data_IF_926347598840
#
_entry.id   IF_926347598840
#
_cell.length_a   1.000
_cell.length_b   1.000
_cell.length_c   1.000
_cell.angle_alpha   90.00
_cell.angle_beta   90.00
_cell.angle_gamma   90.00
#
_symmetry.space_group_name_H-M   'P 1'
#
loop_
_entity.id
_entity.type
_entity.pdbx_description
1 polymer ?
#
# COMPACT_ATOMS: atom_id res chain seq x y z
N UNK A 1 2.19 -17.58 -9.24
CA UNK A 1 3.25 -16.90 -9.42
C UNK A 1 3.07 -15.57 -8.60
N UNK A 2 4.26 -15.16 -8.64
CA UNK A 2 4.57 -13.84 -7.28
C UNK A 2 3.65 -12.68 -8.18
N UNK A 3 3.28 -12.10 -6.89
CA UNK A 3 2.70 -10.63 -7.48
C UNK A 3 3.68 -9.53 -7.59
N UNK A 4 5.17 -10.02 -6.74
CA UNK A 4 5.94 -8.71 -6.87
C UNK A 4 7.06 -9.56 -6.73
N UNK A 5 7.61 -9.43 -7.86
CA UNK A 5 9.37 -9.93 -7.86
C UNK A 5 10.72 -8.83 -8.06
N UNK A 6 11.30 -8.99 -6.97
CA UNK A 6 12.76 -8.24 -7.34
C UNK A 6 13.81 -8.65 -7.34
N UNK A 7 14.92 -8.26 -8.50
CA UNK A 7 16.26 -8.70 -8.64
C UNK A 7 17.26 -7.98 -8.52
N UNK A 8 18.09 -8.13 -7.64
CA UNK A 8 19.30 -7.16 -7.50
C UNK A 8 18.57 -5.63 -7.29
N UNK A 9 17.78 -5.67 -6.85
CA UNK A 9 17.31 -3.73 -6.66
C UNK A 9 18.40 -2.56 -5.63
N UNK A 10 18.66 -2.27 -6.58
CA UNK A 10 19.72 -1.16 -5.94
C UNK A 10 18.91 0.58 -6.02
N UNK A 11 18.98 1.38 -5.24
CA UNK A 11 18.21 2.89 -4.98
C UNK A 11 19.68 3.30 -4.33
N UNK A 12 20.26 4.25 -4.87
CA UNK A 12 20.86 5.17 -4.61
C UNK A 12 20.27 6.70 -4.74
N UNK A 13 20.34 7.74 -3.53
CA UNK A 13 19.87 9.28 -3.87
C UNK A 13 21.54 9.69 -3.62
N UNK A 14 21.39 10.73 -4.58
CA UNK A 14 22.60 11.98 -4.56
C UNK A 14 23.85 11.25 -5.16
N UNK A 15 24.96 11.83 -5.16
CA UNK A 15 25.94 11.77 -5.95
C UNK A 15 27.40 12.08 -5.43
N UNK A 16 28.42 11.46 -5.66
CA UNK A 16 29.86 11.58 -4.62
C UNK A 16 29.95 11.04 -2.85
N UNK A 17 30.35 11.83 -2.53
CA UNK A 17 30.56 11.52 -1.29
C UNK A 17 28.68 11.74 -0.39
N UNK A 18 27.63 11.91 -0.70
CA UNK A 18 26.96 12.50 -0.62
C UNK A 18 25.76 11.49 -1.20
N UNK A 19 26.24 10.07 -1.42
CA UNK A 19 25.88 9.54 -2.12
C UNK A 19 24.79 8.46 -0.64
N UNK A 20 23.56 8.36 -0.94
CA UNK A 20 22.92 7.68 0.39
C UNK A 20 22.22 6.29 -0.56
N UNK A 21 23.13 5.16 -0.11
CA UNK A 21 22.36 3.62 -0.53
C UNK A 21 21.55 3.21 0.44
N UNK A 22 20.18 3.45 0.02
CA UNK A 22 19.15 3.64 0.50
C UNK A 22 18.09 2.00 -0.06
N UNK A 23 18.59 1.25 -0.91
CA UNK A 23 18.40 -0.07 -1.23
C UNK A 23 19.54 -0.70 -1.46
N UNK A 24 20.25 -1.70 -1.40
CA UNK A 24 21.28 -2.39 -1.50
C UNK A 24 21.02 -3.80 -2.01
N UNK A 25 21.11 -4.70 -3.66
CA UNK A 25 21.20 -5.64 -3.73
C UNK A 25 19.78 -6.65 -3.26
N UNK A 26 18.74 -5.74 -3.51
CA UNK A 26 17.22 -6.47 -2.88
C UNK A 26 17.03 -7.43 -4.15
N UNK A 27 16.95 -8.68 -3.22
CA UNK A 27 15.91 -9.72 -3.81
C UNK A 27 14.84 -10.05 -2.80
N UNK A 28 13.68 -10.49 -3.81
CA UNK A 28 12.45 -10.38 -3.14
C UNK A 28 11.34 -10.90 -4.05
N UNK A 29 10.53 -12.03 -3.23
CA UNK A 29 9.43 -12.92 -4.64
C UNK A 29 8.28 -12.76 -3.24
N UNK A 30 7.14 -11.84 -3.54
CA UNK A 30 5.64 -11.83 -2.88
C UNK A 30 4.88 -12.24 -3.47
N UNK A 31 3.99 -13.61 -2.88
CA UNK A 31 2.97 -13.97 -3.67
C UNK A 31 1.83 -13.46 -3.54
N UNK A 32 0.94 -14.24 -4.79
CA UNK A 32 -0.25 -13.17 -4.95
C UNK A 32 -1.35 -13.66 -3.33
N UNK A 33 -1.57 -13.19 -2.65
CA UNK A 33 -2.90 -13.30 -1.34
C UNK A 33 -1.58 -12.90 -0.02
N UNK A 34 -0.36 -13.15 -0.51
CA UNK A 34 0.47 -12.42 1.21
C UNK A 34 -0.21 -11.55 1.86
N UNK A 35 0.20 -11.60 2.94
CA UNK A 35 0.13 -10.09 3.64
C UNK A 35 1.62 -10.17 4.34
N UNK A 36 2.62 -9.46 3.67
CA UNK A 36 3.51 -9.13 4.15
C UNK A 36 3.71 -7.64 4.86
N UNK A 37 4.74 -8.34 6.20
CA UNK A 37 5.61 -6.94 6.85
C UNK A 37 6.89 -6.48 6.64
N UNK A 38 7.10 -5.56 6.59
CA UNK A 38 8.28 -4.59 6.00
C UNK A 38 8.51 -4.00 7.38
N UNK A 39 9.35 -4.81 7.88
CA UNK A 39 9.78 -4.02 9.75
C UNK A 39 11.19 -3.46 9.79
N UNK A 40 11.59 -2.49 10.33
CA UNK A 40 12.98 -1.89 10.38
C UNK A 40 13.04 -0.66 10.85
N UNK A 41 13.97 -0.22 11.64
CA UNK A 41 14.12 0.86 12.07
C UNK A 41 13.91 2.43 10.91
N UNK A 42 13.59 3.29 11.65
CA UNK A 42 14.04 4.56 10.61
C UNK A 42 15.33 4.77 9.80
N UNK A 43 14.86 4.73 8.48
CA UNK A 43 16.04 4.91 7.58
C UNK A 43 16.51 3.60 6.69
N UNK A 44 16.10 2.50 7.24
CA UNK A 44 16.15 1.27 6.93
C UNK A 44 15.42 0.79 5.25
N UNK A 45 14.99 1.31 4.66
CA UNK A 45 14.45 1.56 3.25
C UNK A 45 13.32 1.19 2.50
N UNK A 46 12.38 0.77 4.06
CA UNK A 46 11.45 0.45 3.65
C UNK A 46 10.34 1.09 2.74
N UNK A 47 10.16 2.44 2.87
CA UNK A 47 9.28 3.17 2.23
C UNK A 47 10.02 2.98 0.94
N UNK A 48 11.38 3.64 0.84
CA UNK A 48 11.71 3.40 -0.25
C UNK A 48 11.85 2.51 -1.39
N UNK A 49 11.38 1.09 -0.47
CA UNK A 49 11.19 -0.10 -1.45
C UNK A 49 9.82 -0.25 -1.71
N UNK A 50 8.74 0.64 -0.88
CA UNK A 50 7.53 0.49 -0.95
C UNK A 50 7.41 1.48 -2.47
N UNK A 51 7.96 2.22 -2.33
CA UNK A 51 8.06 3.47 -3.38
C UNK A 51 8.39 2.72 -4.59
N UNK A 52 9.63 1.85 -4.76
CA UNK A 52 10.23 1.14 -5.54
C UNK A 52 8.88 0.14 -6.52
N UNK A 53 8.53 -0.44 -5.58
CA UNK A 53 7.75 -1.62 -6.05
C UNK A 53 6.09 -0.80 -6.79
N UNK A 54 6.29 0.29 -5.86
CA UNK A 54 4.59 1.03 -5.96
C UNK A 54 4.59 2.06 -7.50
N UNK A 55 6.05 2.08 -8.19
CA UNK A 55 6.80 2.76 -9.31
C UNK A 55 6.24 3.87 -9.03
N UNK A 56 6.60 4.59 -7.91
CA UNK A 56 6.76 5.91 -7.63
C UNK A 56 8.00 6.82 -7.57
N UNK A 57 8.77 5.62 -7.78
CA UNK A 57 11.17 6.01 -7.66
C UNK A 57 10.95 5.24 -8.95
N UNK A 58 11.85 5.27 -9.31
CA UNK A 58 12.96 4.11 -10.31
C UNK A 58 13.89 3.53 -9.14
N UNK A 59 14.43 2.48 -9.27
CA UNK A 59 15.78 1.59 -8.86
C UNK A 59 17.01 2.64 -9.48
N UNK A 60 18.45 2.47 -9.30
CA UNK A 60 19.33 2.90 -9.29
C UNK A 60 19.94 1.63 -10.57
N UNK A 61 19.68 0.47 -10.52
CA UNK A 61 19.77 -0.85 -11.07
C UNK A 61 18.99 -2.04 -10.22
N UNK A 62 18.93 -3.09 -11.21
CA UNK A 62 17.91 -4.34 -11.06
C UNK A 62 16.67 -4.14 -11.73
N UNK A 63 15.86 -4.98 -11.33
CA UNK A 63 14.83 -5.38 -11.80
C UNK A 63 13.58 -5.43 -10.91
N UNK A 64 12.45 -4.99 -11.51
CA UNK A 64 11.33 -4.75 -10.86
C UNK A 64 10.27 -5.11 -11.23
N UNK A 65 9.17 -6.45 -10.90
CA UNK A 65 8.00 -6.80 -12.12
C UNK A 65 6.97 -6.92 -11.13
N UNK A 66 5.48 -6.12 -11.17
CA UNK A 66 4.30 -5.98 -10.58
C UNK A 66 3.30 -6.74 -11.03
N UNK A 67 3.08 -7.28 -11.06
CA UNK A 67 0.85 -8.11 -11.07
C UNK A 67 1.62 -8.35 -13.17
N UNK A 68 2.93 -9.17 -13.08
CA UNK A 68 3.20 -9.52 -14.74
C UNK A 68 3.93 -8.22 -15.06
N UNK A 69 4.07 -6.84 -14.59
CA UNK A 69 4.75 -6.08 -15.79
C UNK A 69 5.88 -5.72 -15.07
N UNK A 70 6.81 -5.40 -16.00
CA UNK A 70 8.37 -5.00 -15.63
C UNK A 70 8.38 -3.16 -15.38
N UNK A 71 8.10 -3.13 -14.37
CA UNK A 71 8.23 -1.41 -13.96
C UNK A 71 9.46 -0.80 -13.75
N UNK A 72 10.63 -1.45 -13.56
CA UNK A 72 11.70 -0.79 -13.92
C UNK A 72 11.82 0.14 -15.52
N UNK A 73 11.15 -0.69 -16.29
CA UNK A 73 11.04 -0.29 -17.63
C UNK A 73 10.16 0.56 -18.15
N UNK A 74 9.40 1.30 -17.58
CA UNK A 74 7.96 1.60 -18.02
C UNK A 74 8.35 3.29 -17.95
N UNK A 75 7.47 4.12 -18.91
CA UNK A 75 7.66 5.27 -19.03
C UNK A 75 6.69 6.14 -17.94
N UNK A 76 6.98 7.44 -17.93
CA UNK A 76 6.09 8.05 -16.41
C UNK A 76 4.47 7.56 -16.76
N UNK A 77 3.80 7.42 -17.85
CA UNK A 77 2.47 7.32 -18.63
C UNK A 77 2.30 6.29 -18.41
N UNK A 78 3.19 4.93 -18.69
CA UNK A 78 2.55 3.69 -18.59
C UNK A 78 2.80 3.37 -16.74
N UNK A 79 3.62 3.98 -15.80
CA UNK A 79 3.88 3.68 -14.32
C UNK A 79 2.69 4.33 -14.12
N UNK A 80 2.00 5.71 -14.60
CA UNK A 80 0.28 6.29 -14.21
C UNK A 80 -0.21 5.08 -14.35
N UNK A 81 -0.81 4.61 -15.25
CA UNK A 81 -1.95 3.33 -15.86
C UNK A 81 -1.85 2.50 -14.92
N UNK A 82 -0.23 1.55 -15.10
CA UNK A 82 0.21 0.84 -14.00
C UNK A 82 -0.18 0.88 -12.32
N UNK A 83 -0.04 1.94 -11.94
CA UNK A 83 -0.86 2.08 -10.53
C UNK A 83 -2.13 2.17 -10.29
N UNK A 84 -2.82 2.94 -11.07
CA UNK A 84 -4.18 3.23 -11.43
C UNK A 84 -4.91 2.16 -11.46
N UNK A 85 -4.50 0.85 -12.17
CA UNK A 85 -5.54 -0.41 -12.15
C UNK A 85 -4.20 -1.45 -11.45
N UNK A 86 -3.49 -1.48 -10.74
CA UNK A 86 -3.10 -2.57 -10.50
C UNK A 86 -2.78 -2.65 -9.00
N UNK A 87 -2.42 -0.62 -8.07
CA UNK A 87 -1.70 -0.53 -6.97
C UNK A 87 -3.17 0.22 -6.48
N UNK A 88 -3.41 -0.57 -4.84
CA UNK A 88 -4.09 0.68 -4.43
C UNK A 88 -2.42 0.85 -2.94
N UNK A 89 -3.07 2.51 -2.29
CA UNK A 89 -1.87 2.91 -1.50
C UNK A 89 -2.91 3.71 -0.51
N UNK A 90 -2.12 2.66 0.78
CA UNK A 90 -2.93 3.40 1.93
C UNK A 90 -1.56 4.20 2.97
N UNK A 91 -1.50 5.19 2.87
CA UNK A 91 -0.84 6.09 3.47
C UNK A 91 -0.82 6.53 5.12
N UNK A 92 0.21 7.00 5.89
CA UNK A 92 -0.03 7.32 6.86
C UNK A 92 -1.02 8.90 7.15
N UNK A 93 -0.32 9.71 6.45
CA UNK A 93 -1.64 10.88 6.47
C UNK A 93 -3.19 10.42 5.65
N UNK A 94 -3.12 9.76 5.74
CA UNK A 94 -4.60 9.22 4.86
C UNK A 94 -4.56 9.79 3.10
N UNK A 95 -4.46 11.00 2.94
CA UNK A 95 -3.96 11.65 1.75
C UNK A 95 -5.45 11.59 0.68
N UNK A 96 -6.23 11.77 1.75
CA UNK A 96 -8.14 12.26 1.30
C UNK A 96 -7.72 13.59 0.39
N UNK A 97 -8.96 13.57 -0.31
CA UNK A 97 -8.82 15.06 -0.67
C UNK A 97 -10.22 16.13 -0.20
N UNK A 98 -9.84 17.02 0.43
CA UNK A 98 -10.54 17.64 1.82
C UNK A 98 -11.70 18.03 1.17
N UNK A 99 -12.32 18.61 0.04
CA UNK A 99 -13.04 18.87 -0.82
C UNK A 99 -14.26 17.89 -1.09
N UNK A 100 -13.74 16.41 -0.87
CA UNK A 100 -14.92 15.47 -1.61
C UNK A 100 -15.24 14.61 0.09
N UNK A 101 -16.39 13.72 0.08
CA UNK A 101 -17.21 13.13 0.63
C UNK A 101 -16.34 12.27 0.94
N UNK A 102 -16.76 11.13 1.86
CA UNK A 102 -15.82 9.85 2.12
C UNK A 102 -16.16 8.66 0.25
N UNK A 103 -17.61 9.24 0.16
CA UNK A 103 -17.67 8.52 -0.84
C UNK A 103 -17.08 8.92 -2.36
N UNK A 104 -17.38 10.64 -2.80
CA UNK A 104 -15.79 11.04 -3.75
C UNK A 104 -14.92 10.73 -3.92
N UNK A 105 -14.05 10.52 -2.35
CA UNK A 105 -12.93 10.01 -2.45
C UNK A 105 -12.63 8.71 -2.78
N UNK A 106 -13.16 7.99 -2.27
CA UNK A 106 -13.55 6.24 -3.42
C UNK A 106 -13.81 6.13 -4.78
N UNK A 107 -14.81 7.28 -4.82
CA UNK A 107 -15.51 6.88 -6.09
C UNK A 107 -13.81 7.64 -7.52
N UNK A 108 -12.89 8.34 -7.07
CA UNK A 108 -12.12 9.58 -7.93
C UNK A 108 -10.93 7.98 -8.33
N UNK A 109 -10.80 6.80 -7.63
CA UNK A 109 -9.42 6.23 -8.86
C UNK A 109 -10.87 5.64 -9.62
N UNK A 110 -12.21 5.32 -9.35
CA UNK A 110 -13.08 4.54 -10.85
C UNK A 110 -13.46 5.71 -11.67
N UNK A 111 -13.44 6.96 -11.25
CA UNK A 111 -13.36 8.16 -12.05
C UNK A 111 -12.38 8.16 -13.17
N UNK A 112 -10.98 7.44 -12.80
CA UNK A 112 -9.60 8.23 -13.16
C UNK A 112 -9.79 6.87 -14.30
N UNK A 113 -10.14 5.33 -13.60
CA UNK A 113 -10.62 4.45 -14.53
C UNK A 113 -11.51 4.06 -15.82
N UNK A 114 -12.08 5.68 -16.15
CA UNK A 114 -13.25 5.81 -17.20
C UNK A 114 -14.77 4.78 -16.83
N UNK A 115 -15.00 4.48 -15.68
CA UNK A 115 -15.88 3.71 -14.60
C UNK A 115 -17.46 4.80 -15.06
N UNK A 116 -18.63 4.31 -15.29
CA UNK A 116 -19.84 4.85 -15.32
C UNK A 116 -20.41 5.22 -13.74
N UNK A 117 -20.74 6.53 -13.53
CA UNK A 117 -21.13 6.59 -12.08
C UNK A 117 -22.23 5.89 -11.58
N UNK A 118 -23.19 5.37 -12.10
CA UNK A 118 -23.90 4.48 -11.82
C UNK A 118 -22.99 2.98 -10.72
N UNK A 119 -22.11 2.57 -11.92
CA UNK A 119 -21.42 1.20 -11.48
C UNK A 119 -20.34 2.03 -10.55
N UNK A 120 -19.94 3.06 -10.29
CA UNK A 120 -19.12 3.59 -9.26
C UNK A 120 -19.77 4.18 -7.79
N UNK A 121 -21.02 4.34 -8.17
CA UNK A 121 -21.97 4.75 -6.72
C UNK A 121 -22.51 3.50 -6.07
N UNK A 122 -22.32 2.40 -6.62
CA UNK A 122 -22.74 1.30 -6.50
C UNK A 122 -21.64 0.60 -5.33
N UNK A 123 -20.57 0.48 -6.31
CA UNK A 123 -19.14 -0.43 -6.01
C UNK A 123 -18.67 0.93 -4.70
N UNK A 124 -19.03 1.81 -4.45
CA UNK A 124 -18.33 2.86 -3.73
C UNK A 124 -18.77 2.75 -2.16
N UNK A 125 -20.60 2.19 -2.72
CA UNK A 125 -21.18 2.12 -1.28
C UNK A 125 -21.32 0.67 -0.64
N UNK A 126 -21.03 -0.56 -1.62
CA UNK A 126 -20.40 -1.58 -1.11
C UNK A 126 -19.12 -1.50 -0.11
N UNK A 127 -18.32 -1.21 -0.65
CA UNK A 127 -16.69 -1.00 0.34
C UNK A 127 -16.86 -0.55 1.54
N UNK A 128 -17.72 0.76 1.18
CA UNK A 128 -17.66 1.78 2.60
C UNK A 128 -18.61 0.75 3.31
N UNK A 129 -19.61 0.03 3.03
CA UNK A 129 -20.66 -0.62 4.20
C UNK A 129 -19.47 -1.38 4.66
N UNK A 130 -18.63 -2.28 3.72
CA UNK A 130 -17.76 -3.44 4.47
C UNK A 130 -16.80 -2.72 5.07
N UNK A 131 -16.53 -1.94 4.79
CA UNK A 131 -14.92 -1.27 5.81
C UNK A 131 -15.84 -0.14 7.06
N UNK A 132 -17.23 -0.42 7.19
CA UNK A 132 -17.84 -0.54 8.31
C UNK A 132 -17.96 1.27 8.23
N UNK A 133 -18.20 1.92 7.37
CA UNK A 133 -18.73 3.67 7.45
C UNK A 133 -19.76 3.62 6.57
N UNK A 134 -21.11 2.81 6.76
CA UNK A 134 -22.33 3.23 6.88
C UNK A 134 -22.97 4.02 7.06
N UNK A 135 -23.54 4.91 6.65
CA UNK A 135 -23.88 6.06 6.90
C UNK A 135 -23.20 7.21 6.87
N UNK A 136 -21.55 7.28 6.56
CA UNK A 136 -20.77 8.21 6.75
C UNK A 136 -20.18 8.62 5.36
N UNK A 137 -21.26 8.31 4.15
CA UNK A 137 -20.40 8.26 2.64
C UNK A 137 -20.62 9.87 2.28
N UNK A 138 -21.35 10.21 2.74
CA UNK A 138 -21.64 11.54 2.13
C UNK A 138 -20.89 13.25 3.50
N UNK A 139 -19.79 12.50 4.55
CA UNK A 139 -19.27 13.59 5.08
C UNK A 139 -17.62 13.58 4.46
N UNK A 140 -17.60 15.15 4.54
CA UNK A 140 -15.94 15.24 4.35
C UNK A 140 -15.24 15.10 5.34
N UNK A 141 -13.63 14.90 5.09
CA UNK A 141 -12.29 14.06 6.03
C UNK A 141 -12.61 14.66 7.01
N UNK A 142 -12.96 16.31 7.49
CA UNK A 142 -12.87 17.28 8.27
C UNK A 142 -13.83 16.84 9.47
N UNK A 143 -15.46 15.79 8.87
CA UNK A 143 -16.37 15.59 9.79
C UNK A 143 -15.95 13.97 9.91
N UNK A 144 -14.73 13.37 10.29
CA UNK A 144 -14.62 12.11 10.28
C UNK A 144 -13.50 12.13 11.44
N UNK A 145 -13.78 10.74 12.27
CA UNK A 145 -12.37 10.49 13.02
C UNK A 145 -11.55 10.51 12.15
N UNK A 146 -9.78 10.10 12.42
CA UNK A 146 -9.25 9.92 12.19
C UNK A 146 -8.74 8.18 12.05
N UNK A 147 -9.53 7.25 12.64
CA UNK A 147 -9.64 5.85 12.05
C UNK A 147 -10.72 6.03 11.18
N UNK A 148 -12.18 6.93 11.31
CA UNK A 148 -12.82 7.11 10.22
C UNK A 148 -12.13 7.44 8.66
N UNK A 149 -11.35 8.38 8.40
CA UNK A 149 -10.25 8.90 7.29
C UNK A 149 -9.30 7.49 7.02
N UNK A 150 -8.87 6.65 8.01
CA UNK A 150 -8.09 5.89 7.49
C UNK A 150 -9.01 4.29 6.88
N UNK A 151 -9.88 4.30 7.30
CA UNK A 151 -10.99 3.62 6.88
C UNK A 151 -11.66 3.96 5.21
N UNK A 152 -12.05 5.28 4.89
CA UNK A 152 -11.84 5.76 3.77
C UNK A 152 -11.03 5.40 2.75
N UNK A 153 -9.89 5.75 3.24
CA UNK A 153 -8.19 5.50 2.55
C UNK A 153 -8.32 4.20 2.44
N UNK A 154 -8.48 3.24 3.19
CA UNK A 154 -8.15 1.54 2.74
C UNK A 154 -9.16 1.70 1.54
N UNK A 155 -11.12 1.82 1.31
CA UNK A 155 -11.86 1.60 0.70
C UNK A 155 -11.75 1.95 -0.77
N UNK A 156 -11.14 3.41 -0.91
CA UNK A 156 -10.35 3.86 -1.87
C UNK A 156 -9.16 3.32 -2.70
N UNK A 157 -8.14 2.43 -1.55
CA UNK A 157 -7.21 1.90 -2.17
C UNK A 157 -7.82 0.50 -2.70
N UNK A 158 -8.84 -0.37 -2.12
CA UNK A 158 -9.67 -1.47 -2.49
C UNK A 158 -10.21 -1.42 -3.52
N UNK A 159 -11.24 -0.32 -3.85
CA UNK A 159 -12.22 -0.89 -4.61
C UNK A 159 -11.97 -0.22 -5.79
N UNK A 160 -11.06 -0.16 -6.76
CA UNK A 160 -10.53 -1.00 -8.05
C UNK A 160 -10.05 -2.02 -8.29
N UNK A 161 -10.10 -3.08 -6.70
CA UNK A 161 -9.93 -4.77 -7.06
C UNK A 161 -8.01 -4.55 -7.37
N UNK A 162 -7.15 -3.90 -6.92
CA UNK A 162 -5.82 -4.09 -7.41
C UNK A 162 -5.06 -5.41 -7.19
N UNK A 163 -4.16 -5.83 -7.79
CA UNK A 163 -3.03 -6.78 -7.88
C UNK A 163 -2.61 -6.86 -6.19
N UNK A 164 -2.28 -5.48 -5.63
CA UNK A 164 -1.53 -5.29 -4.88
C UNK A 164 -1.61 -4.14 -3.89
N UNK A 165 -1.94 -4.23 -2.37
CA UNK A 165 -1.84 -2.81 -1.62
C UNK A 165 -0.14 -2.60 -1.46
N UNK A 166 -0.11 -1.42 -0.63
CA UNK A 166 1.02 -1.13 -0.17
C UNK A 166 0.72 0.21 1.01
N UNK A 167 0.92 -0.23 1.62
CA UNK A 167 0.70 0.60 2.91
C UNK A 167 1.61 1.35 3.88
N UNK A 168 1.93 2.53 3.99
CA UNK A 168 2.97 3.25 4.73
C UNK A 168 2.70 3.28 6.18
N UNK A 169 3.11 2.83 7.08
CA UNK A 169 2.83 3.14 8.57
C UNK A 169 1.26 3.53 8.46
N UNK A 170 0.48 2.80 8.15
CA UNK A 170 -1.16 2.76 7.87
C UNK A 170 -1.83 3.41 9.93
N UNK A 171 -1.06 2.51 10.57
CA UNK A 171 -1.15 3.05 12.04
C UNK A 171 -0.95 4.14 12.74
N UNK A 172 -0.18 4.67 12.15
CA UNK A 172 0.84 5.59 13.26
C UNK A 172 -0.03 7.11 13.42
N UNK A 173 -1.24 7.25 12.92
CA UNK A 173 -1.75 8.36 13.17
C UNK A 173 -3.20 7.76 14.46
N UNK A 174 -3.14 6.44 14.35
CA UNK A 174 -4.02 5.90 15.39
C UNK A 174 -3.67 5.45 17.32
N UNK A 175 -4.93 5.77 17.79
CA UNK A 175 -4.66 5.26 19.11
C UNK A 175 -4.74 3.29 18.59
N UNK A 176 -3.97 2.59 20.06
CA UNK A 176 -3.87 1.35 19.70
C UNK A 176 -5.20 0.60 19.87
N UNK A 177 -5.87 0.74 20.19
CA UNK A 177 -7.27 -0.21 19.95
C UNK A 177 -8.06 0.49 18.50
N UNK A 178 -7.68 1.46 18.11
CA UNK A 178 -8.29 1.47 17.03
C UNK A 178 -7.39 1.22 15.65
N UNK A 179 -5.75 1.13 16.00
CA UNK A 179 -4.82 0.48 15.20
C UNK A 179 -5.49 -1.01 14.88
N UNK A 180 -5.52 -1.68 16.31
CA UNK A 180 -6.04 -3.22 16.35
C UNK A 180 -7.36 -3.49 15.08
N UNK A 181 -8.43 -2.47 15.50
CA UNK A 181 -9.26 -2.80 14.68
C UNK A 181 -9.01 -2.58 13.09
N UNK A 182 -8.06 -1.78 13.22
CA UNK A 182 -7.78 -1.70 11.55
C UNK A 182 -6.85 -2.83 10.81
N UNK A 183 -5.93 -3.20 11.74
CA UNK A 183 -5.29 -4.41 11.66
C UNK A 183 -5.80 -5.64 10.65
N UNK A 184 -6.93 -5.64 12.01
CA UNK A 184 -8.14 -6.92 11.45
C UNK A 184 -9.30 -7.20 10.90
N UNK A 185 -9.62 -5.46 9.86
CA UNK A 185 -10.27 -5.23 8.84
C UNK A 185 -8.94 -5.99 7.84
N UNK A 186 -8.20 -4.93 8.04
CA UNK A 186 -6.99 -5.56 6.39
C UNK A 186 -6.55 -6.99 6.58
N UNK A 187 -6.43 -7.71 7.69
CA UNK A 187 -6.50 -8.69 7.41
C UNK A 187 -7.54 -9.78 7.01
N UNK A 188 -8.59 -9.34 7.36
CA UNK A 188 -10.17 -10.09 6.67
C UNK A 188 -10.42 -9.46 5.60
N UNK A 189 -10.19 -8.62 4.94
CA UNK A 189 -9.67 -8.20 3.47
C UNK A 189 -9.20 -8.84 2.86
N UNK A 190 -7.60 -9.25 3.34
CA UNK A 190 -7.01 -9.86 2.65
C UNK A 190 -7.39 -11.47 2.72
N UNK A 191 -8.11 -12.12 3.49
CA UNK A 191 -8.43 -13.40 3.45
C UNK A 191 -9.84 -13.39 2.71
N UNK A 192 -11.06 -12.17 2.42
CA UNK A 192 -12.14 -12.80 1.75
C UNK A 192 -11.57 -12.03 0.22
N UNK A 193 -10.97 -11.28 -0.12
CA UNK A 193 -10.50 -10.90 -1.50
C UNK A 193 -9.24 -11.58 -2.32
N UNK A 194 -8.34 -12.12 -1.57
CA UNK A 194 -7.01 -12.87 -1.69
C UNK A 194 -6.23 -11.38 -2.22
N UNK A 195 -6.04 -10.34 -2.08
CA UNK A 195 -5.29 -9.53 -2.08
C UNK A 195 -4.26 -9.17 -1.80
N UNK A 196 -3.06 -9.12 -2.49
CA UNK A 196 -1.56 -9.16 -2.14
C UNK A 196 -1.79 -7.57 -1.19
N UNK A 197 -1.06 -7.54 0.67
CA UNK A 197 -0.61 -6.65 1.32
C UNK A 197 1.07 -6.45 1.66
N UNK A 198 1.51 -5.34 1.11
CA UNK A 198 2.57 -4.73 1.97
C UNK A 198 2.77 -3.93 2.63
N UNK A 199 2.56 -4.27 3.75
CA UNK A 199 2.88 -3.31 5.70
C UNK A 199 4.15 -2.75 5.95
N UNK A 200 4.21 -1.51 5.76
CA UNK A 200 5.23 -0.95 6.39
C UNK A 200 5.42 -0.75 7.94
N UNK A 201 6.30 -0.89 8.97
CA UNK A 201 5.90 -0.72 9.92
C UNK A 201 6.89 -0.53 10.96
N UNK A 202 6.83 0.38 12.45
CA UNK A 202 7.44 0.08 13.10
C UNK A 202 7.09 -0.71 14.60
N UNK A 203 5.60 -0.98 13.97
CA UNK A 203 5.18 -1.46 15.73
C UNK A 203 4.87 -2.88 15.17
N UNK A 204 4.89 -3.31 16.60
CA UNK A 204 4.80 -4.88 17.01
C UNK A 204 3.61 -5.38 16.66
N UNK A 205 2.40 -4.30 17.20
CA UNK A 205 1.03 -5.06 16.85
C UNK A 205 1.01 -5.04 15.49
N UNK A 206 1.43 -3.74 14.31
CA UNK A 206 0.98 -4.91 13.26
C UNK A 206 1.38 -5.48 13.00
N UNK A 207 3.75 -5.96 13.26
CA UNK A 207 3.87 -7.43 13.03
C UNK A 207 3.58 -8.40 13.31
N UNK A 208 2.38 -7.98 14.34
CA UNK A 208 1.85 -9.69 14.96
C UNK A 208 0.31 -9.81 13.87
N UNK A 209 0.13 -9.28 13.18
CA UNK A 209 -1.12 -9.54 12.10
C UNK A 209 -0.47 -10.09 11.00
N UNK A 210 1.03 -9.62 10.90
CA UNK A 210 0.90 -10.74 9.27
C UNK A 210 1.82 -11.79 9.44
N UNK A 211 1.54 -12.73 8.09
CA UNK A 211 1.47 -14.06 8.00
C UNK A 211 3.45 -14.31 7.10
N UNK A 212 3.98 -13.12 6.79
CA UNK A 212 5.12 -13.18 6.38
C UNK A 212 5.89 -11.82 7.00
N UNK A 213 7.43 -12.03 7.85
CA UNK A 213 7.57 -10.74 8.70
C UNK A 213 9.29 -10.10 7.89
N UNK A 214 9.59 -8.95 6.50
CA UNK A 214 10.60 -9.12 6.25
C UNK A 214 11.17 -7.83 6.87
N UNK A 215 12.29 -8.18 8.24
CA UNK A 215 13.21 -7.23 8.45
C UNK A 215 14.57 -6.69 7.30
N UNK A 216 14.13 -5.29 7.56
CA UNK A 216 15.39 -4.65 6.69
C UNK A 216 16.19 -3.63 7.95
N UNK A 217 17.23 -4.16 6.92
CA UNK A 217 18.67 -3.03 8.05
C UNK A 217 19.32 -2.30 7.20
N UNK A 218 19.72 -0.95 7.15
CA UNK A 218 20.76 -0.72 5.95
C UNK A 218 20.52 -0.90 4.43
N UNK A 219 19.00 -1.06 4.05
CA UNK A 219 18.85 -0.76 2.52
C UNK A 219 18.42 -2.30 2.35
N UNK A 220 18.74 -3.47 3.18
CA UNK A 220 19.00 -4.77 2.86
C UNK A 220 17.97 -5.65 3.33
N UNK A 221 17.41 -6.39 3.07
CA UNK A 221 16.73 -7.43 3.59
C UNK A 221 17.10 -8.38 4.77
N UNK A 222 17.37 -8.72 5.77
CA UNK A 222 18.27 -9.03 6.59
C UNK A 222 17.38 -10.62 7.25
N UNK A 223 16.47 -10.66 7.06
CA UNK A 223 15.59 -11.69 7.64
C UNK A 223 14.22 -11.76 7.13
N UNK A 224 13.92 -13.25 6.61
CA UNK A 224 12.33 -13.46 6.10
C UNK A 224 11.54 -14.37 6.77
N UNK A 225 10.55 -14.34 7.73
CA UNK A 225 9.95 -15.35 8.62
C UNK A 225 8.42 -15.51 8.23
N UNK A 226 7.79 -16.16 7.88
CA UNK A 226 6.63 -16.91 8.25
C UNK A 226 6.06 -16.86 9.23
N UNK A 227 5.39 -15.94 9.61
CA UNK A 227 4.42 -16.29 11.26
C UNK A 227 3.32 -17.21 10.78
N UNK A 228 3.15 -18.13 11.99
CA UNK A 228 1.97 -18.66 11.97
C UNK A 228 0.46 -17.86 12.39
#
# INVERSE_FOLDING_TARGET
>A
MPTVTLRKVCKTFGEGELAVHALRDVDLDIDKGDFVCLSGPSGSGKTTLLNMVGGLDRPTSGEITVANQRVDQMDKGELAEMRLRNIGFIFQAYNLIPVLTARENVEFVMQLQGLPTDIRHQKSGAILHEVGLSGLEDRRPAELSGGQQQRVAVARALVSEPALILADEPTANLDSVTAEKLMDLLRHLNDEHGITFVVSTHDKLVMSHARRLLKMHDGKIVDDVQQR
#
